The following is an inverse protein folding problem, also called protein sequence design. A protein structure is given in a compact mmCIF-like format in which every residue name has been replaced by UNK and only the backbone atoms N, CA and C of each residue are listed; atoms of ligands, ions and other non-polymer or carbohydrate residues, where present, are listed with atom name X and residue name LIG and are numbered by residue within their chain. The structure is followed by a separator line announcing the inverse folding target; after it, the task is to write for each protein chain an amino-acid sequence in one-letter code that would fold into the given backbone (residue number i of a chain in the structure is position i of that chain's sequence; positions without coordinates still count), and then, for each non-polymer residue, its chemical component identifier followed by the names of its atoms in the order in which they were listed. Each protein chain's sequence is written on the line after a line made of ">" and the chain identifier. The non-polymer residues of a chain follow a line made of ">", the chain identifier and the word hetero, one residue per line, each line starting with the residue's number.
data_IF_345207399000
#
_entry.id   IF_345207399000
#
_cell.length_a   1.000
_cell.length_b   1.000
_cell.length_c   1.000
_cell.angle_alpha   90.00
_cell.angle_beta   90.00
_cell.angle_gamma   90.00
#
_symmetry.space_group_name_H-M   'P 1'
#
loop_
_entity.id
_entity.type
_entity.pdbx_description
1 polymer ?
#
# COMPACT_ATOMS: atom_id res chain seq x y z
N UNK A 1 -8.46 -60.98 57.09
CA UNK A 1 -7.29 -60.52 56.31
C UNK A 1 -8.09 -59.65 54.79
N UNK A 2 -8.09 -58.79 54.96
CA UNK A 2 -9.32 -57.99 54.11
C UNK A 2 -8.45 -56.71 53.17
N UNK A 3 -7.76 -57.01 52.45
CA UNK A 3 -7.15 -56.29 51.77
C UNK A 3 -8.06 -54.76 51.24
N UNK A 4 -7.61 -53.67 51.79
CA UNK A 4 -8.46 -52.22 51.11
C UNK A 4 -7.95 -51.85 49.94
N UNK A 5 -8.91 -52.22 48.90
CA UNK A 5 -8.93 -51.73 47.56
C UNK A 5 -9.25 -50.18 47.28
N UNK A 6 -8.48 -49.39 47.17
CA UNK A 6 -8.98 -48.31 46.93
C UNK A 6 -8.64 -48.26 45.50
N UNK A 7 -9.94 -47.39 44.75
CA UNK A 7 -9.57 -47.29 43.46
C UNK A 7 -8.60 -45.94 43.01
N UNK A 8 -7.37 -46.61 42.02
CA UNK A 8 -6.62 -45.45 41.74
C UNK A 8 -7.76 -44.61 40.37
N UNK A 9 -7.80 -43.03 40.50
CA UNK A 9 -8.35 -42.49 39.67
C UNK A 9 -7.75 -42.05 38.65
N UNK A 10 -7.69 -41.95 37.36
CA UNK A 10 -6.81 -41.68 35.91
C UNK A 10 -6.72 -40.22 35.96
N UNK A 11 -5.01 -40.43 36.22
CA UNK A 11 -4.14 -38.84 36.05
C UNK A 11 -4.96 -38.85 34.43
N UNK A 12 -5.32 -37.12 34.21
CA UNK A 12 -5.46 -37.05 32.97
C UNK A 12 -4.16 -36.46 32.39
N UNK A 13 -4.42 -37.01 31.06
CA UNK A 13 -3.20 -37.00 30.10
C UNK A 13 -2.65 -35.44 29.98
N UNK A 14 -1.63 -34.87 30.91
CA UNK A 14 -0.81 -33.65 30.40
C UNK A 14 -0.92 -33.28 29.07
N UNK A 15 -1.57 -32.79 28.20
CA UNK A 15 -1.37 -32.20 27.48
C UNK A 15 -0.23 -30.73 26.93
N UNK A 16 1.04 -30.66 26.87
CA UNK A 16 1.88 -29.56 27.26
C UNK A 16 0.81 -28.66 25.83
N UNK A 17 0.95 -27.61 25.71
CA UNK A 17 0.86 -26.77 24.24
C UNK A 17 1.65 -27.00 23.80
N UNK A 18 1.26 -27.28 22.32
CA UNK A 18 2.01 -27.78 21.16
C UNK A 18 3.12 -26.36 21.08
N UNK A 19 4.19 -26.37 20.73
CA UNK A 19 5.04 -25.27 20.25
C UNK A 19 4.64 -24.57 19.36
N UNK A 20 4.66 -23.29 19.36
CA UNK A 20 4.47 -22.37 18.20
C UNK A 20 5.05 -22.83 16.97
N UNK A 21 4.28 -22.63 15.67
CA UNK A 21 5.29 -23.36 14.19
C UNK A 21 6.38 -22.73 14.38
N UNK A 22 7.49 -23.62 13.83
CA UNK A 22 8.80 -22.74 13.44
C UNK A 22 8.77 -21.65 12.24
N UNK A 23 9.33 -20.90 13.06
CA UNK A 23 9.52 -19.64 11.54
C UNK A 23 9.37 -20.01 10.36
N UNK A 24 10.26 -20.84 9.95
CA UNK A 24 11.19 -21.55 8.47
C UNK A 24 9.96 -22.30 7.87
N UNK A 25 9.17 -22.55 8.60
CA UNK A 25 7.56 -23.56 7.74
C UNK A 25 6.84 -22.62 7.26
N UNK A 26 6.83 -20.84 8.33
CA UNK A 26 6.01 -20.36 7.73
C UNK A 26 6.53 -19.99 6.17
N UNK A 27 7.99 -19.12 6.33
CA UNK A 27 8.36 -18.86 4.98
C UNK A 27 8.25 -19.61 4.16
N UNK A 28 8.59 -20.85 4.08
CA UNK A 28 8.72 -21.80 3.17
C UNK A 28 7.68 -21.62 2.43
N UNK A 29 6.07 -21.44 3.29
CA UNK A 29 4.81 -21.45 2.65
C UNK A 29 4.47 -20.27 2.06
N UNK A 30 4.58 -19.38 2.57
CA UNK A 30 5.02 -17.87 1.85
C UNK A 30 5.60 -17.51 0.35
N UNK A 31 7.17 -18.47 0.33
CA UNK A 31 7.96 -18.41 -0.66
C UNK A 31 6.89 -18.80 -1.89
N UNK A 32 6.92 -20.36 -1.86
CA UNK A 32 5.40 -21.38 -2.71
C UNK A 32 4.29 -20.57 -2.67
N UNK A 33 3.55 -20.23 -2.05
CA UNK A 33 2.89 -18.87 -2.36
C UNK A 33 2.86 -17.74 -3.35
N UNK A 34 4.01 -17.30 -3.34
CA UNK A 34 4.82 -16.21 -3.90
C UNK A 34 4.82 -16.75 -5.90
N UNK A 35 5.57 -17.80 -5.59
CA UNK A 35 6.13 -18.34 -6.91
C UNK A 35 4.73 -19.07 -7.75
N UNK A 36 3.34 -19.49 -7.06
CA UNK A 36 2.38 -19.88 -7.48
C UNK A 36 1.70 -18.75 -8.26
N UNK A 37 1.99 -17.67 -7.75
CA UNK A 37 1.08 -16.59 -7.57
C UNK A 37 2.31 -15.53 -9.54
N UNK A 38 3.27 -15.77 -9.00
CA UNK A 38 4.06 -15.19 -10.37
C UNK A 38 3.99 -16.42 -11.60
N UNK A 39 3.26 -17.14 -11.67
CA UNK A 39 3.06 -18.54 -12.18
C UNK A 39 2.04 -18.20 -13.36
N UNK A 40 1.15 -17.72 -12.75
CA UNK A 40 -0.36 -17.57 -12.83
C UNK A 40 -0.26 -15.59 -13.71
N UNK A 41 0.65 -15.00 -13.33
CA UNK A 41 1.07 -13.66 -13.88
C UNK A 41 1.09 -13.90 -15.13
N UNK A 42 2.39 -15.27 -15.54
CA UNK A 42 3.05 -15.80 -16.96
C UNK A 42 1.66 -16.34 -17.87
N UNK A 43 0.92 -17.08 -17.49
CA UNK A 43 -0.15 -17.68 -17.63
C UNK A 43 -0.80 -17.16 -18.61
N UNK A 44 -1.72 -15.71 -18.10
CA UNK A 44 -2.94 -15.14 -17.92
C UNK A 44 -2.21 -14.17 -18.93
N UNK A 45 -0.65 -13.46 -18.54
CA UNK A 45 -0.54 -12.80 -19.64
C UNK A 45 -0.11 -13.25 -21.39
N UNK A 46 -0.05 -14.29 -21.23
CA UNK A 46 0.26 -14.86 -22.55
C UNK A 46 -1.52 -15.33 -23.24
N UNK A 47 -2.39 -15.81 -21.94
CA UNK A 47 -3.78 -15.76 -22.42
C UNK A 47 -4.61 -14.39 -23.08
N UNK A 48 -3.80 -13.45 -22.43
CA UNK A 48 -4.23 -11.93 -22.96
C UNK A 48 -5.62 -12.06 -21.91
N UNK A 49 -5.65 -12.11 -20.72
CA UNK A 49 -6.84 -12.44 -19.38
C UNK A 49 -5.98 -11.17 -18.57
N UNK A 50 -6.27 -9.77 -18.83
CA UNK A 50 -5.44 -8.94 -18.24
C UNK A 50 -6.50 -8.89 -16.94
N UNK A 51 -7.61 -8.63 -16.59
CA UNK A 51 -8.41 -8.28 -15.54
C UNK A 51 -7.61 -9.50 -14.50
N UNK A 52 -7.16 -10.65 -14.61
CA UNK A 52 -7.08 -11.48 -13.75
C UNK A 52 -5.51 -11.49 -13.00
N UNK A 53 -4.47 -11.20 -14.28
CA UNK A 53 -3.36 -10.52 -14.33
C UNK A 53 -3.07 -9.19 -13.13
N UNK A 54 -3.69 -7.97 -13.83
CA UNK A 54 -3.72 -7.53 -12.69
C UNK A 54 -4.19 -7.67 -10.90
N UNK A 55 -4.83 -8.54 -10.81
CA UNK A 55 -5.12 -8.71 -9.47
C UNK A 55 -3.80 -10.21 -8.61
N UNK A 56 -3.01 -10.65 -9.41
CA UNK A 56 -2.20 -11.31 -9.15
C UNK A 56 -0.77 -10.63 -9.22
N UNK A 57 -0.62 -9.02 -9.77
CA UNK A 57 -0.02 -8.51 -9.69
C UNK A 57 0.03 -8.05 -8.22
N UNK A 58 -1.44 -7.21 -8.19
CA UNK A 58 -1.57 -6.79 -6.90
C UNK A 58 -0.95 -7.67 -5.53
N UNK A 59 -1.49 -8.98 -5.51
CA UNK A 59 -1.25 -9.88 -4.58
C UNK A 59 0.03 -9.87 -4.52
N UNK A 60 1.14 -10.23 -5.14
CA UNK A 60 2.61 -10.24 -5.21
C UNK A 60 3.12 -8.93 -5.11
N UNK A 61 2.52 -7.35 -5.46
CA UNK A 61 3.18 -6.34 -4.68
C UNK A 61 2.82 -6.22 -3.12
N UNK A 62 1.76 -6.42 -2.27
CA UNK A 62 1.48 -7.26 -1.34
C UNK A 62 2.35 -8.04 -0.84
N UNK A 63 2.92 -8.82 -1.60
CA UNK A 63 3.97 -9.97 -0.48
C UNK A 63 5.17 -9.52 -0.23
N UNK A 64 5.79 -8.56 -1.82
CA UNK A 64 6.98 -7.59 -1.38
C UNK A 64 6.75 -6.80 -0.23
N UNK A 65 5.52 -6.04 0.02
CA UNK A 65 5.71 -4.97 1.14
C UNK A 65 5.47 -5.88 1.99
N UNK A 66 4.77 -6.79 2.52
CA UNK A 66 5.76 -7.93 3.98
C UNK A 66 7.01 -8.26 3.88
N UNK A 67 7.70 -8.56 2.89
CA UNK A 67 9.31 -8.51 2.62
C UNK A 67 9.81 -7.61 2.92
N UNK A 68 9.88 -5.91 2.86
CA UNK A 68 10.11 -4.99 2.60
C UNK A 68 10.46 -4.99 1.44
N UNK A 69 10.68 -5.83 0.45
CA UNK A 69 11.31 -5.19 -1.26
C UNK A 69 10.44 -4.76 -1.66
N UNK A 70 10.85 -2.94 -1.18
CA UNK A 70 9.99 -2.10 -1.91
C UNK A 70 10.49 -1.92 -3.37
N UNK A 71 11.58 -2.29 -3.92
CA UNK A 71 11.73 -2.05 -5.33
C UNK A 71 10.60 -2.97 -5.89
N UNK A 72 10.69 -4.35 -5.78
CA UNK A 72 9.83 -5.29 -6.27
C UNK A 72 8.63 -4.54 -5.85
N UNK A 73 7.81 -4.40 -4.90
CA UNK A 73 6.45 -3.98 -4.49
C UNK A 73 6.22 -2.96 -5.62
N UNK A 74 6.70 -1.85 -5.66
CA UNK A 74 6.52 -0.62 -6.45
C UNK A 74 6.33 -1.27 -8.15
N UNK A 75 6.88 -1.86 -8.41
CA UNK A 75 7.04 -2.34 -10.20
C UNK A 75 5.60 -3.03 -10.12
N UNK A 76 5.30 -4.21 -8.95
CA UNK A 76 3.83 -4.89 -9.30
C UNK A 76 3.13 -3.85 -9.03
N UNK A 77 3.12 -3.13 -8.54
CA UNK A 77 1.40 -2.50 -8.12
C UNK A 77 1.50 -1.01 -9.30
N UNK A 78 2.65 -0.78 -10.17
CA UNK A 78 2.58 0.13 -11.27
C UNK A 78 1.94 -0.80 -12.39
N UNK A 79 2.36 -1.63 -12.34
CA UNK A 79 1.58 -2.86 -13.68
C UNK A 79 0.38 -3.23 -13.21
N UNK A 80 -0.17 -3.26 -11.46
CA UNK A 80 -1.40 -3.52 -11.24
C UNK A 80 -2.12 -2.62 -11.19
N UNK A 81 -1.80 -1.27 -11.01
CA UNK A 81 -2.22 0.43 -11.67
C UNK A 81 -2.77 0.27 -12.96
N UNK A 82 -2.01 0.23 -14.14
CA UNK A 82 -2.09 -0.11 -15.31
C UNK A 82 -3.07 -0.52 -15.83
N UNK A 83 -2.72 -2.19 -15.61
CA UNK A 83 -3.82 -2.72 -16.02
C UNK A 83 -5.33 -2.78 -15.43
N UNK A 84 -5.37 -2.41 -14.14
CA UNK A 84 -6.77 -2.10 -13.77
C UNK A 84 -6.99 -0.69 -14.27
N UNK A 85 -6.38 0.19 -14.57
CA UNK A 85 -6.94 1.24 -15.56
C UNK A 85 -7.17 1.56 -17.03
N UNK A 86 -6.38 0.42 -17.86
CA UNK A 86 -6.75 -0.17 -19.07
C UNK A 86 -7.93 -0.59 -19.58
N UNK A 87 -8.33 -1.81 -18.42
CA UNK A 87 -9.42 -2.74 -18.68
C UNK A 87 -11.02 -2.34 -17.87
N UNK A 88 -10.64 -0.74 -17.58
CA UNK A 88 -11.80 0.16 -16.72
C UNK A 88 -12.51 -0.13 -15.52
N UNK A 89 -12.24 -1.59 -14.84
CA UNK A 89 -12.48 -2.57 -14.04
C UNK A 89 -13.08 -1.96 -12.81
N UNK A 90 -11.66 -1.47 -12.13
CA UNK A 90 -12.41 -0.45 -11.38
C UNK A 90 -10.82 0.80 -11.00
N UNK A 91 -11.38 1.80 -11.33
CA UNK A 91 -10.99 3.25 -10.92
C UNK A 91 -10.50 2.94 -9.51
N UNK A 92 -11.28 2.42 -8.82
CA UNK A 92 -10.60 2.23 -6.58
C UNK A 92 -9.90 1.82 -6.91
N UNK A 93 -9.50 0.42 -7.35
CA UNK A 93 -8.57 -0.39 -6.94
C UNK A 93 -7.09 -0.26 -7.60
N UNK A 94 -7.47 0.58 -9.27
CA UNK A 94 -6.06 1.05 -9.58
C UNK A 94 -5.56 2.59 -8.98
N UNK A 95 -6.55 3.34 -8.06
CA UNK A 95 -5.93 4.30 -7.36
C UNK A 95 -5.51 4.05 -6.08
N UNK A 96 -5.97 2.61 -5.27
CA UNK A 96 -5.62 1.98 -4.32
C UNK A 96 -3.97 1.51 -4.67
N UNK A 97 -3.88 1.53 -5.65
CA UNK A 97 -2.73 0.74 -6.32
C UNK A 97 -1.72 1.63 -6.88
N UNK A 98 -2.23 3.21 -7.18
CA UNK A 98 -0.66 3.90 -7.52
C UNK A 98 -0.75 4.65 -6.39
N UNK A 99 -1.49 4.78 -5.23
CA UNK A 99 -0.94 5.23 -3.93
C UNK A 99 -0.20 4.41 -3.31
N UNK A 100 0.00 2.94 -3.47
CA UNK A 100 1.22 2.29 -3.26
C UNK A 100 2.22 2.98 -4.10
N UNK A 101 2.13 2.62 -5.38
CA UNK A 101 3.42 2.99 -5.74
C UNK A 101 3.86 4.68 -5.61
N UNK A 102 3.15 5.35 -5.20
CA UNK A 102 3.37 6.84 -5.02
C UNK A 102 4.05 6.74 -3.17
N UNK A 103 3.44 5.69 -1.80
CA UNK A 103 3.77 5.82 -1.15
C UNK A 103 6.10 5.16 -1.20
N UNK A 104 5.68 4.13 -1.87
CA UNK A 104 6.98 3.38 -2.47
C UNK A 104 8.10 4.19 -2.86
N UNK A 105 7.78 5.31 -3.78
CA UNK A 105 8.64 6.05 -4.75
C UNK A 105 9.03 7.34 -3.73
N UNK A 106 8.75 7.50 -2.95
CA UNK A 106 8.76 8.57 -1.58
C UNK A 106 10.09 7.56 -0.89
N UNK A 107 9.42 5.99 -0.06
CA UNK A 107 10.62 5.44 0.69
C UNK A 107 12.08 5.35 -0.48
N UNK A 108 11.81 5.42 -1.55
CA UNK A 108 13.31 5.33 -2.22
C UNK A 108 13.88 6.73 -2.93
N UNK A 109 13.63 8.25 -2.37
CA UNK A 109 13.95 9.22 -2.42
C UNK A 109 13.26 9.82 -3.72
N UNK A 110 12.09 9.24 -4.34
CA UNK A 110 11.70 9.55 -5.64
C UNK A 110 10.32 10.98 -5.46
N UNK A 111 11.03 11.81 -4.86
CA UNK A 111 9.90 12.54 -4.58
C UNK A 111 9.43 13.12 -5.31
N UNK A 112 10.33 13.32 -6.62
CA UNK A 112 9.46 14.49 -7.78
C UNK A 112 8.24 13.57 -8.27
N UNK A 113 8.27 12.11 -8.17
CA UNK A 113 7.33 11.02 -8.65
C UNK A 113 5.97 10.81 -7.62
N UNK A 114 6.96 10.68 -6.17
CA UNK A 114 5.28 11.24 -5.46
C UNK A 114 4.24 12.47 -5.58
N UNK A 115 5.02 13.11 -6.09
CA UNK A 115 4.16 14.39 -5.59
C UNK A 115 3.59 14.21 -6.99
N UNK A 116 4.03 14.26 -8.25
CA UNK A 116 3.15 13.90 -9.64
C UNK A 116 1.81 13.20 -9.65
N UNK A 117 1.77 12.23 -8.74
CA UNK A 117 1.53 11.14 -8.40
C UNK A 117 -0.10 11.10 -7.90
N UNK A 118 0.72 11.98 -6.36
CA UNK A 118 -0.19 12.27 -5.47
C UNK A 118 -1.38 13.65 -5.87
N UNK A 119 -0.56 14.42 -7.02
CA UNK A 119 -1.62 15.75 -7.72
C UNK A 119 -2.53 15.35 -8.67
N UNK A 120 -1.72 14.27 -9.43
CA UNK A 120 -2.87 13.34 -10.20
C UNK A 120 -3.95 12.72 -9.52
N UNK A 121 -3.78 12.09 -8.24
CA UNK A 121 -4.86 11.64 -7.65
C UNK A 121 -6.06 12.14 -6.99
N UNK A 122 -5.38 13.94 -6.64
CA UNK A 122 -6.17 14.04 -6.17
C UNK A 122 -7.44 15.27 -7.35
N UNK A 123 -6.50 15.42 -8.52
CA UNK A 123 -7.57 15.97 -9.64
C UNK A 123 -8.61 15.52 -10.00
N UNK A 124 -7.94 14.05 -10.16
CA UNK A 124 -9.12 12.82 -10.50
C UNK A 124 -10.04 12.60 -9.15
N UNK A 125 -9.75 13.03 -8.36
CA UNK A 125 -10.93 12.59 -6.98
C UNK A 125 -11.65 13.80 -7.16
N UNK A 126 -11.16 14.91 -7.39
CA UNK A 126 -12.13 16.35 -7.63
C UNK A 126 -12.95 16.54 -8.63
N UNK A 127 -12.56 15.71 -9.80
CA UNK A 127 -13.13 15.83 -11.25
C UNK A 127 -14.06 14.73 -11.07
N UNK A 128 -14.26 13.83 -9.98
CA UNK A 128 -15.19 12.62 -9.69
C UNK A 128 -15.89 13.18 -8.78
N UNK A 129 -15.89 13.89 -7.98
CA UNK A 129 -16.72 14.38 -6.37
C UNK A 129 -16.67 13.11 -5.41
N UNK A 130 -15.16 13.18 -5.16
CA UNK A 130 -14.93 11.61 -4.49
C UNK A 130 -14.39 12.83 -3.06
N UNK A 131 -14.44 11.91 -1.84
CA UNK A 131 -14.54 12.20 -0.60
C UNK A 131 -13.74 13.54 -0.32
N UNK A 132 -14.12 14.37 0.30
CA UNK A 132 -12.70 15.85 0.32
C UNK A 132 -11.66 14.95 1.01
N UNK A 133 -11.80 14.26 1.91
CA UNK A 133 -11.17 13.80 3.10
C UNK A 133 -10.16 13.25 2.20
N UNK A 134 -9.93 12.09 0.67
CA UNK A 134 -8.95 11.91 0.34
C UNK A 134 -8.05 12.92 -0.39
N UNK A 135 -8.64 13.90 -1.22
CA UNK A 135 -8.02 14.81 -1.92
C UNK A 135 -6.91 15.52 -0.71
N UNK A 136 -7.33 15.74 0.70
CA UNK A 136 -6.28 16.33 1.66
C UNK A 136 -5.37 15.55 1.43
N UNK A 137 -5.70 14.16 1.73
CA UNK A 137 -4.95 12.92 2.03
C UNK A 137 -3.14 13.24 0.71
N UNK A 138 -3.89 13.15 -0.26
CA UNK A 138 -2.62 13.43 -1.77
C UNK A 138 -2.05 14.93 -1.30
N UNK A 139 -2.68 15.63 -1.48
CA UNK A 139 -1.93 16.95 -1.25
C UNK A 139 -1.10 17.22 0.18
N UNK A 140 -1.50 16.93 0.91
CA UNK A 140 -0.85 16.43 2.02
C UNK A 140 1.08 15.63 1.75
N UNK A 141 0.43 14.81 1.40
CA UNK A 141 1.70 13.52 1.03
C UNK A 141 2.71 14.80 0.14
N UNK A 142 1.75 15.11 -1.29
CA UNK A 142 2.58 15.91 -2.07
C UNK A 142 3.59 17.10 -1.44
N UNK A 143 2.74 17.72 -0.41
CA UNK A 143 3.40 18.76 -0.06
C UNK A 143 4.50 18.67 1.36
N UNK A 144 4.60 17.27 1.60
CA UNK A 144 5.48 16.65 2.61
C UNK A 144 6.84 16.63 1.58
N UNK A 145 6.33 15.65 0.38
CA UNK A 145 7.56 15.67 -0.51
C UNK A 145 8.38 17.14 -0.80
N UNK A 146 7.57 17.84 -1.33
CA UNK A 146 7.94 19.66 -1.27
C UNK A 146 9.26 19.78 -0.39
N UNK A 147 8.84 19.95 0.76
CA UNK A 147 9.30 19.57 2.20
C UNK A 147 10.75 19.33 2.25
N UNK A 148 10.69 18.03 1.61
CA UNK A 148 11.82 17.28 1.99
C UNK A 148 13.09 17.74 0.43
N UNK A 149 12.34 18.19 -0.93
CA UNK A 149 13.47 18.53 -2.09
C UNK A 149 13.80 19.66 -1.85
N UNK A 150 12.56 20.85 -1.44
CA UNK A 150 12.96 22.01 -2.27
C UNK A 150 12.96 23.22 -1.33
N UNK A 151 13.09 24.24 -1.51
CA UNK A 151 13.50 25.40 -0.63
C UNK A 151 12.27 26.06 -0.56
N UNK A 152 12.00 27.05 0.60
CA UNK A 152 11.13 27.50 0.98
C UNK A 152 9.52 28.32 -0.36
N UNK A 153 10.84 29.02 -1.31
CA UNK A 153 9.84 29.10 -2.24
C UNK A 153 9.32 27.85 -3.32
N UNK A 154 9.76 27.08 -3.56
CA UNK A 154 9.01 26.13 -4.12
C UNK A 154 7.87 25.62 -3.56
N UNK A 155 7.99 25.77 -1.89
CA UNK A 155 6.84 25.08 -0.84
C UNK A 155 5.91 25.89 -1.20
N UNK A 156 5.74 27.38 -1.61
CA UNK A 156 4.91 28.18 -1.20
C UNK A 156 4.45 28.39 -2.76
N UNK A 157 4.99 27.83 -3.77
CA UNK A 157 4.28 27.82 -4.87
C UNK A 157 3.79 26.53 -5.33
N UNK A 158 4.09 25.60 -4.87
CA UNK A 158 3.23 24.45 -4.53
C UNK A 158 2.28 24.93 -3.55
N UNK A 159 2.02 25.32 -2.79
CA UNK A 159 0.74 25.33 -2.15
C UNK A 159 0.22 26.65 -2.83
N UNK A 160 0.40 27.61 -3.53
CA UNK A 160 -0.70 27.97 -4.34
C UNK A 160 -0.74 27.16 -5.57
N UNK A 161 -0.47 26.17 -5.96
CA UNK A 161 -1.11 25.45 -6.66
C UNK A 161 -2.10 24.63 -6.24
N UNK A 162 -2.01 24.16 -4.79
CA UNK A 162 -2.62 22.97 -4.26
C UNK A 162 -3.85 24.23 -4.00
N UNK A 163 -4.40 25.53 -3.93
CA UNK A 163 -5.09 26.39 -3.61
C UNK A 163 -5.91 26.45 -5.07
N UNK A 164 -5.19 26.42 -6.01
CA UNK A 164 -5.99 26.48 -7.39
C UNK A 164 -6.72 25.12 -7.73
N UNK A 165 -5.81 23.97 -7.26
CA UNK A 165 -6.30 22.93 -7.29
C UNK A 165 -8.14 22.51 -6.89
N UNK A 166 -7.43 22.90 -5.36
CA UNK A 166 -8.96 23.11 -4.33
C UNK A 166 -9.09 24.44 -3.60
N UNK A 167 -10.13 25.01 -4.12
CA UNK A 167 -9.81 26.37 -3.17
C UNK A 167 -10.15 26.06 -1.71
N UNK A 168 -10.80 24.82 -1.02
CA UNK A 168 -11.18 24.36 0.33
C UNK A 168 -10.24 24.15 0.79
N UNK A 169 -8.78 24.10 0.04
CA UNK A 169 -7.52 23.19 0.93
C UNK A 169 -6.91 24.37 1.86
N UNK A 170 -6.83 25.69 1.51
CA UNK A 170 -6.40 27.12 2.57
C UNK A 170 -7.37 27.05 3.86
N UNK A 171 -8.18 25.87 3.93
CA UNK A 171 -9.01 26.04 5.34
C UNK A 171 -8.82 24.52 6.20
N UNK A 172 -8.05 23.90 5.57
CA UNK A 172 -7.91 22.40 6.29
C UNK A 172 -6.53 22.41 7.40
N UNK A 173 -6.66 21.69 8.01
CA UNK A 173 -5.65 21.19 8.97
C UNK A 173 -4.20 20.82 8.08
N UNK A 174 -4.08 20.27 7.16
CA UNK A 174 -2.86 19.81 5.70
C UNK A 174 -2.50 21.02 5.54
N UNK A 175 -3.34 22.20 5.15
CA UNK A 175 -2.39 23.25 4.38
C UNK A 175 -1.57 24.31 5.47
N UNK A 176 -1.99 24.25 6.07
CA UNK A 176 -1.76 25.05 7.68
C UNK A 176 -0.38 24.60 8.34
N UNK A 177 -0.22 22.65 8.55
CA UNK A 177 0.58 22.22 8.65
C UNK A 177 1.92 22.56 8.03
N UNK A 178 1.58 22.38 6.35
CA UNK A 178 2.35 22.45 5.63
C UNK A 178 3.32 24.32 5.53
N UNK A 179 2.32 24.73 5.59
CA UNK A 179 2.79 26.66 5.16
C UNK A 179 3.20 26.58 6.75
N UNK A 180 3.39 26.38 7.89
CA UNK A 180 4.16 26.24 8.66
C UNK A 180 5.47 25.93 8.81
N UNK A 181 5.19 24.77 8.13
CA UNK A 181 6.78 23.77 7.60
C UNK A 181 7.24 24.51 7.10
N UNK A 182 6.84 25.16 5.69
CA UNK A 182 7.64 25.87 4.56
C UNK A 182 8.16 26.96 4.50
N UNK A 183 7.94 27.57 6.06
CA UNK A 183 8.66 29.01 6.84
C UNK A 183 10.01 28.58 7.09
N UNK A 184 10.26 27.70 7.79
CA UNK A 184 11.15 27.33 8.86
C UNK A 184 12.70 27.14 7.83
#
# INVERSE_FOLDING_TARGET
>A
MDHDCHPLSPSAPTTSPLPPPSPDGFQRSALKYKEDQIAKVNLYMETGSFPSTAKYCQVIGKLYEVEQNIEKALINFERAADLFQNEKLSTFIANDCKQKVAHFSAQLEQYSREIAMNEDLAKQSLNKNLSKSSVKGYLLNAGLCQLFKADAAAVSNALEHYEELDPTFPGTHEYKFLAVSGCL
#
